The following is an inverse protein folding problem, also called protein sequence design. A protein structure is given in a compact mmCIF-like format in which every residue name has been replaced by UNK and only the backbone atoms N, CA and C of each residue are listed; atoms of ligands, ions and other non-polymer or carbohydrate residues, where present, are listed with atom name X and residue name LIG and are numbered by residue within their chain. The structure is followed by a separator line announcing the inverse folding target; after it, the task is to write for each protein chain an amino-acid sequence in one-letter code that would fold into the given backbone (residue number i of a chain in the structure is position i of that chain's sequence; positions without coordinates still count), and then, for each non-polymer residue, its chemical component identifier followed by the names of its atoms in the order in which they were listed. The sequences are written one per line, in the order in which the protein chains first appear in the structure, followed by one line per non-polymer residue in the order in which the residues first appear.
data_IF_368470334129
#
_entry.id   IF_368470334129
#
_cell.length_a   1.000
_cell.length_b   1.000
_cell.length_c   1.000
_cell.angle_alpha   90.00
_cell.angle_beta   90.00
_cell.angle_gamma   90.00
#
_symmetry.space_group_name_H-M   'P 1'
#
loop_
_entity.id
_entity.type
_entity.pdbx_description
1 polymer ?
#
# COMPACT_ATOMS: atom_id res chain seq x y z
N UNK A 1 -6.09 -2.92 16.77
CA UNK A 1 -4.47 -3.34 16.05
C UNK A 1 -5.13 -4.77 14.99
N UNK A 2 -5.60 -4.32 13.77
CA UNK A 2 -5.76 -5.27 12.78
C UNK A 2 -4.78 -5.57 11.88
N UNK A 3 -4.18 -6.76 12.11
CA UNK A 3 -3.20 -6.84 11.13
C UNK A 3 -3.68 -7.98 10.02
N UNK A 4 -3.21 -7.08 8.86
CA UNK A 4 -4.48 -7.87 7.67
C UNK A 4 -4.23 -9.27 7.38
N UNK A 5 -5.46 -10.04 7.02
CA UNK A 5 -5.21 -11.03 6.90
C UNK A 5 -4.23 -12.11 5.94
N UNK A 6 -2.97 -12.68 6.03
CA UNK A 6 -1.63 -12.66 5.94
C UNK A 6 -1.47 -13.14 4.81
N UNK A 7 -2.71 -13.44 3.75
CA UNK A 7 -2.52 -14.08 2.79
C UNK A 7 -2.14 -12.81 1.42
N UNK A 8 -2.84 -11.53 2.04
CA UNK A 8 -2.63 -10.14 1.30
C UNK A 8 -1.46 -9.46 1.25
N UNK A 9 -0.74 -9.97 2.53
CA UNK A 9 0.37 -9.28 3.10
C UNK A 9 0.98 -9.84 2.01
N UNK A 10 1.37 -10.92 1.92
CA UNK A 10 2.33 -11.89 0.87
C UNK A 10 2.16 -11.46 -0.54
N UNK A 11 1.08 -10.77 -0.60
CA UNK A 11 1.24 -10.82 -2.27
C UNK A 11 1.58 -9.26 -2.52
N UNK A 12 1.41 -8.28 -1.47
CA UNK A 12 2.34 -7.24 -1.65
C UNK A 12 3.76 -7.06 -1.90
N UNK A 13 4.13 -8.09 -0.88
CA UNK A 13 5.95 -8.59 -0.76
C UNK A 13 6.10 -8.88 -1.84
N UNK A 14 4.96 -9.83 -2.19
CA UNK A 14 5.51 -10.66 -3.82
C UNK A 14 5.83 -9.33 -5.11
N UNK A 15 5.05 -8.88 -4.97
CA UNK A 15 4.39 -7.86 -6.00
C UNK A 15 5.51 -6.30 -6.15
N UNK A 16 5.86 -6.19 -4.53
CA UNK A 16 7.19 -5.16 -4.66
C UNK A 16 8.56 -6.07 -5.09
N UNK A 17 8.72 -7.50 -5.01
CA UNK A 17 10.06 -8.21 -5.21
C UNK A 17 10.03 -8.74 -6.70
N UNK A 18 9.26 -8.59 -7.23
CA UNK A 18 8.82 -8.83 -8.84
C UNK A 18 9.07 -7.22 -9.27
N UNK A 19 9.14 -6.53 -8.92
CA UNK A 19 9.09 -4.97 -9.37
C UNK A 19 10.99 -4.69 -8.82
N UNK A 20 11.38 -5.76 -8.62
CA UNK A 20 12.94 -5.67 -8.03
C UNK A 20 13.23 -4.68 -6.64
N UNK A 21 12.31 -4.33 -6.21
CA UNK A 21 12.79 -3.66 -4.83
C UNK A 21 12.44 -4.67 -3.50
N UNK A 22 12.66 -4.38 -2.76
CA UNK A 22 12.52 -5.15 -1.26
C UNK A 22 12.34 -4.21 -0.22
N UNK A 23 10.92 -4.87 -0.06
CA UNK A 23 10.36 -4.25 1.60
C UNK A 23 11.21 -4.05 2.60
N UNK A 24 11.31 -2.58 3.09
CA UNK A 24 12.09 -2.40 4.36
C UNK A 24 10.91 -1.94 5.34
N UNK A 25 10.03 -1.78 5.48
CA UNK A 25 9.02 -1.78 6.60
C UNK A 25 7.51 -2.26 6.00
N UNK A 26 6.95 -2.81 6.59
CA UNK A 26 5.45 -2.46 6.91
C UNK A 26 4.95 -1.72 7.76
N UNK A 27 3.87 -0.34 7.35
CA UNK A 27 3.04 0.24 8.35
C UNK A 27 1.60 0.17 8.55
N UNK A 28 1.30 0.46 9.51
CA UNK A 28 -0.06 0.53 9.54
C UNK A 28 -0.36 2.03 9.19
N UNK A 29 -1.85 2.25 8.99
CA UNK A 29 -1.82 3.94 8.56
C UNK A 29 -1.83 4.88 9.48
N UNK A 30 -2.22 4.18 10.90
CA UNK A 30 -1.73 4.96 12.33
C UNK A 30 -0.46 5.50 12.25
N UNK A 31 0.57 3.99 12.27
CA UNK A 31 1.99 4.49 12.14
C UNK A 31 2.57 5.04 11.00
N UNK A 32 2.01 5.26 9.90
CA UNK A 32 2.12 6.26 8.95
C UNK A 32 2.68 7.63 9.42
N UNK A 33 1.54 8.35 9.91
CA UNK A 33 2.05 9.79 10.59
C UNK A 33 2.98 9.73 11.17
N UNK A 34 3.50 9.30 12.01
CA UNK A 34 4.60 9.48 13.00
C UNK A 34 5.91 8.75 12.32
N UNK A 35 6.08 7.47 11.32
CA UNK A 35 7.39 6.58 11.49
C UNK A 35 7.82 7.05 10.01
N UNK A 36 7.00 7.71 9.33
CA UNK A 36 7.49 7.63 7.37
C UNK A 36 8.55 8.88 7.71
N UNK A 37 8.80 9.50 8.12
CA UNK A 37 10.38 10.83 8.55
C UNK A 37 11.46 9.88 9.05
N UNK A 38 11.08 8.77 9.60
CA UNK A 38 12.29 7.83 9.95
C UNK A 38 12.85 6.71 8.73
N UNK A 39 12.46 6.72 7.95
CA UNK A 39 13.06 5.69 6.75
C UNK A 39 13.61 6.88 5.89
N UNK A 40 14.96 6.51 6.30
CA UNK A 40 16.06 7.52 5.24
C UNK A 40 16.74 5.88 4.50
N UNK A 41 16.61 6.58 3.29
CA UNK A 41 17.56 5.62 2.48
C UNK A 41 17.07 4.77 1.32
N UNK A 42 15.87 5.53 0.72
CA UNK A 42 14.85 5.26 -0.07
C UNK A 42 14.21 3.79 -0.15
N UNK A 43 13.83 3.17 0.82
CA UNK A 43 13.08 2.17 1.37
C UNK A 43 11.74 1.67 0.59
N UNK A 44 11.26 0.67 0.21
CA UNK A 44 10.35 0.98 -0.37
C UNK A 44 9.62 0.46 0.86
N UNK A 45 7.99 1.85 0.84
CA UNK A 45 7.19 1.56 1.81
C UNK A 45 5.99 0.87 1.76
N UNK A 46 5.61 0.18 2.45
CA UNK A 46 4.13 -0.68 2.36
C UNK A 46 2.77 -0.37 3.80
N UNK A 47 2.19 0.17 2.88
CA UNK A 47 0.73 1.09 3.78
C UNK A 47 -0.07 0.25 3.10
N UNK A 48 -0.96 -0.35 4.04
CA UNK A 48 -2.06 -1.48 4.20
C UNK A 48 -3.21 -0.83 4.73
N UNK A 49 -4.51 -0.44 3.78
CA UNK A 49 -5.92 0.27 4.25
C UNK A 49 -6.76 -0.75 4.89
N UNK A 50 -6.82 -2.03 4.87
CA UNK A 50 -7.75 -3.21 5.20
C UNK A 50 -8.22 -3.11 6.42
N UNK A 51 -9.73 -2.78 6.23
CA UNK A 51 -10.15 -2.08 7.14
C UNK A 51 -10.09 -0.66 8.06
N UNK A 52 -9.52 -0.22 7.45
CA UNK A 52 -9.29 1.71 7.82
C UNK A 52 -10.44 2.31 7.30
N UNK A 53 -10.86 2.88 8.26
CA UNK A 53 -11.65 3.74 7.91
C UNK A 53 -11.60 5.36 7.23
N UNK A 54 -12.02 5.57 6.34
CA UNK A 54 -11.85 6.81 5.57
C UNK A 54 -11.28 7.85 6.05
N UNK A 55 -11.31 8.36 7.13
CA UNK A 55 -10.92 9.38 7.56
C UNK A 55 -9.71 9.34 8.17
N UNK A 56 -9.27 8.34 9.15
CA UNK A 56 -8.00 7.77 9.19
C UNK A 56 -7.07 7.69 8.00
N UNK A 57 -7.67 7.19 6.75
CA UNK A 57 -7.04 7.52 5.48
C UNK A 57 -6.56 8.91 4.88
N UNK A 58 -7.71 9.82 5.35
CA UNK A 58 -7.69 11.17 4.50
C UNK A 58 -6.78 12.15 5.61
N UNK A 59 -6.41 11.93 7.08
CA UNK A 59 -5.74 12.22 8.26
C UNK A 59 -3.95 12.03 7.35
N UNK A 60 -3.93 10.89 7.13
CA UNK A 60 -2.93 9.89 6.98
C UNK A 60 -2.09 10.64 5.20
N UNK A 61 -2.98 10.63 4.27
CA UNK A 61 -2.47 10.76 3.00
C UNK A 61 -2.02 12.52 3.01
N UNK A 62 -2.22 13.27 3.96
CA UNK A 62 -1.67 14.62 3.79
C UNK A 62 0.06 14.54 4.27
N UNK A 63 0.23 14.06 5.67
CA UNK A 63 1.55 13.29 5.43
C UNK A 63 2.27 12.89 4.97
N UNK A 64 1.75 11.96 4.12
CA UNK A 64 1.99 11.00 2.99
C UNK A 64 2.64 11.87 1.89
N UNK A 65 1.83 13.02 1.32
CA UNK A 65 2.08 13.51 0.71
C UNK A 65 3.04 14.83 0.88
N UNK A 66 3.23 15.06 2.03
CA UNK A 66 4.89 15.71 2.43
C UNK A 66 5.99 15.04 2.59
N UNK A 67 5.41 13.76 2.95
CA UNK A 67 7.13 12.91 3.08
C UNK A 67 7.63 12.22 1.81
N UNK A 68 6.78 12.47 0.43
CA UNK A 68 7.07 11.95 -1.19
C UNK A 68 7.35 12.85 -1.34
N UNK A 69 7.69 14.47 -1.12
CA UNK A 69 7.83 15.43 -1.27
C UNK A 69 9.52 15.68 -1.41
N UNK A 70 9.30 15.30 0.07
CA UNK A 70 10.64 15.77 0.86
C UNK A 70 12.20 14.64 0.30
N UNK A 71 11.39 13.07 0.14
CA UNK A 71 12.47 11.92 0.44
C UNK A 71 12.61 11.44 -1.02
N UNK A 72 11.21 11.59 -1.70
CA UNK A 72 10.92 11.04 -2.57
C UNK A 72 10.60 9.15 -2.51
N UNK A 73 10.37 8.83 -1.60
CA UNK A 73 10.11 7.44 -1.18
C UNK A 73 9.32 6.21 -2.24
N UNK A 74 9.87 5.36 -2.69
CA UNK A 74 8.72 4.58 -3.01
C UNK A 74 7.65 3.85 -2.29
N UNK A 75 6.91 4.37 -2.59
CA UNK A 75 5.51 3.68 -1.62
C UNK A 75 4.56 3.27 -2.81
N UNK A 76 4.26 1.64 -1.94
CA UNK A 76 3.23 0.44 -2.51
C UNK A 76 2.16 0.75 -1.43
N UNK A 77 0.93 0.91 -1.84
CA UNK A 77 0.28 1.03 -1.14
C UNK A 77 -1.18 -0.35 -1.45
N UNK A 78 -1.45 -0.66 -0.88
CA UNK A 78 -2.76 -1.71 -0.75
C UNK A 78 -4.55 -0.87 -0.27
N UNK A 79 -5.03 -0.88 -1.03
CA UNK A 79 -6.35 -0.41 -0.90
C UNK A 79 -7.91 -0.82 -1.31
N UNK A 80 -8.82 -0.76 -0.38
CA UNK A 80 -9.91 -1.31 -0.96
C UNK A 80 -10.69 -0.30 -1.59
N UNK A 81 -11.89 -1.32 -2.50
CA UNK A 81 -12.49 -0.18 -3.74
C UNK A 81 -12.33 1.17 -3.90
N UNK A 82 -13.13 1.67 -2.57
CA UNK A 82 -13.86 2.81 -2.18
C UNK A 82 -12.66 3.62 -1.67
N UNK A 83 -11.63 3.34 -1.48
CA UNK A 83 -10.75 4.26 -0.87
C UNK A 83 -10.04 4.50 -2.32
N UNK A 84 -9.88 4.00 -3.41
CA UNK A 84 -9.21 4.08 -4.70
C UNK A 84 -9.18 6.05 -4.80
N UNK A 85 -10.44 6.34 -4.77
CA UNK A 85 -10.48 7.57 -5.54
C UNK A 85 -10.07 8.67 -4.80
N UNK A 86 -9.83 8.43 -3.02
CA UNK A 86 -9.59 9.14 -2.23
C UNK A 86 -8.24 9.57 -2.10
N UNK A 87 -7.36 8.94 -2.46
CA UNK A 87 -6.02 8.37 -2.54
C UNK A 87 -5.46 8.95 -3.55
N UNK A 88 -6.49 8.69 -5.01
CA UNK A 88 -5.99 8.77 -6.07
C UNK A 88 -5.68 10.29 -6.81
N UNK A 89 -6.87 10.45 -6.17
CA UNK A 89 -7.03 12.22 -5.96
C UNK A 89 -6.13 13.11 -5.50
N UNK A 90 -5.39 12.46 -4.15
CA UNK A 90 -4.47 13.37 -3.45
C UNK A 90 -2.95 12.69 -3.89
N UNK A 91 -2.79 11.66 -4.86
CA UNK A 91 -1.32 11.42 -4.31
C UNK A 91 -0.86 11.25 -6.02
N UNK A 92 -1.69 11.81 -7.05
CA UNK A 92 -1.90 11.79 -8.04
C UNK A 92 -0.15 12.27 -8.75
N UNK A 93 1.16 11.31 -9.25
CA UNK A 93 1.93 11.58 -9.72
C UNK A 93 2.99 11.09 -9.37
N UNK A 94 3.16 10.38 -8.38
CA UNK A 94 4.23 9.64 -7.69
C UNK A 94 4.35 8.55 -7.27
N UNK A 95 2.83 7.78 -7.32
CA UNK A 95 2.70 6.44 -6.46
C UNK A 95 2.15 6.03 -7.36
N UNK A 96 2.74 4.13 -7.73
CA UNK A 96 2.30 3.22 -7.77
C UNK A 96 0.90 2.46 -6.73
N UNK A 97 -0.51 2.70 -7.61
CA UNK A 97 -1.43 1.91 -7.00
C UNK A 97 -1.64 0.59 -6.83
N UNK A 98 -1.71 -0.28 -6.34
CA UNK A 98 -1.75 -1.97 -6.29
C UNK A 98 -3.57 -1.81 -6.18
N UNK A 99 -4.73 -2.09 -7.24
CA UNK A 99 -6.10 -2.41 -6.59
C UNK A 99 -5.36 -3.94 -6.53
N UNK A 100 -6.05 -4.61 -5.69
CA UNK A 100 -6.04 -6.36 -5.34
C UNK A 100 -7.30 -6.50 -5.87
N UNK A 101 -7.20 -7.59 -6.92
CA UNK A 101 -8.01 -8.08 -7.75
C UNK A 101 -9.06 -8.96 -7.40
N UNK A 102 -10.38 -9.05 -6.63
CA UNK A 102 -10.92 -9.73 -6.57
C UNK A 102 -10.98 -11.23 -6.76
N UNK A 103 -9.53 -11.52 -7.09
CA UNK A 103 -9.55 -12.98 -7.91
C UNK A 103 -9.41 -13.86 -6.67
N UNK A 104 -10.42 -14.49 -6.55
CA UNK A 104 -10.35 -15.74 -5.41
C UNK A 104 -9.49 -16.58 -6.29
N UNK A 105 -8.92 -17.26 -5.35
CA UNK A 105 -7.88 -18.47 -5.33
C UNK A 105 -8.11 -19.02 -6.15
N UNK A 106 -9.10 -19.79 -5.88
CA UNK A 106 -10.41 -20.41 -6.92
C UNK A 106 -10.40 -20.34 -8.26
N UNK A 107 -10.65 -19.28 -8.83
CA UNK A 107 -10.37 -18.78 -10.10
C UNK A 107 -9.34 -18.83 -10.97
N UNK A 108 -8.08 -18.64 -10.42
CA UNK A 108 -6.97 -18.81 -10.88
C UNK A 108 -6.52 -20.49 -11.43
N UNK A 109 -7.10 -21.80 -10.50
CA UNK A 109 -6.65 -22.95 -10.85
C UNK A 109 -7.57 -23.10 -11.73
N UNK A 110 -8.83 -22.49 -12.12
CA UNK A 110 -9.46 -22.94 -13.26
C UNK A 110 -9.24 -22.25 -14.48
N UNK A 111 -8.35 -21.38 -14.35
CA UNK A 111 -8.01 -20.70 -15.78
C UNK A 111 -6.47 -21.80 -16.26
N UNK A 112 -6.27 -22.17 -15.55
CA UNK A 112 -4.96 -22.72 -15.96
C UNK A 112 -5.27 -24.35 -16.95
N UNK A 113 -6.25 -24.58 -16.37
CA UNK A 113 -6.90 -25.88 -17.09
C UNK A 113 -8.34 -25.81 -18.27
N UNK A 114 -8.13 -24.17 -19.32
CA UNK A 114 -8.50 -24.76 -20.23
C UNK A 114 -7.49 -23.86 -21.26
#
# INVERSE_FOLDING_TARGET
MVLAAPARQRGAEDAVTMAGGRVAATLGWDEAETLIDRQLGHPVLLIQAEGIAGAVIDAALTHIGDAIDLVAPRIVMTLDRDQIDAVAGTLMGTTELLCASQTTLSEVIESERS
#
